data_IF_483308968317
#
_entry.id   IF_483308968317
#
_cell.length_a   1.000
_cell.length_b   1.000
_cell.length_c   1.000
_cell.angle_alpha   90.00
_cell.angle_beta   90.00
_cell.angle_gamma   90.00
#
_symmetry.space_group_name_H-M   'P 1'
#
loop_
_entity.id
_entity.type
_entity.pdbx_description
1 polymer ?
#
# COMPACT_ATOMS: atom_id res chain seq x y z
N UNK A 1 35.77 11.02 43.17
CA UNK A 1 36.44 11.58 42.98
C UNK A 1 36.01 12.32 41.15
N UNK A 2 34.96 13.10 41.42
CA UNK A 2 34.33 13.55 40.06
C UNK A 2 35.18 13.97 38.70
N UNK A 3 35.05 13.04 37.84
CA UNK A 3 36.41 13.14 37.18
C UNK A 3 36.14 14.81 36.18
N UNK A 4 36.46 15.55 36.19
CA UNK A 4 35.43 16.87 35.27
C UNK A 4 35.91 16.31 33.79
N UNK A 5 34.59 16.14 33.32
CA UNK A 5 34.55 15.91 31.81
C UNK A 5 34.37 17.07 30.98
N UNK A 6 35.45 16.94 29.93
CA UNK A 6 35.81 18.26 29.44
C UNK A 6 34.75 17.95 28.37
N UNK A 7 33.92 19.29 27.88
CA UNK A 7 32.97 19.44 26.99
C UNK A 7 33.62 19.78 25.51
N UNK A 8 33.86 18.66 24.67
CA UNK A 8 34.28 18.96 23.59
C UNK A 8 33.31 19.26 22.48
N UNK A 9 32.47 19.40 22.21
CA UNK A 9 30.93 19.76 21.05
C UNK A 9 29.77 20.56 22.28
N UNK A 10 30.23 21.66 22.63
CA UNK A 10 29.07 22.72 23.14
C UNK A 10 27.87 22.53 22.60
N UNK A 11 27.62 23.02 21.15
CA UNK A 11 26.45 22.97 20.57
C UNK A 11 25.44 21.97 20.59
N UNK A 12 25.97 20.87 20.79
CA UNK A 12 25.14 19.79 21.28
C UNK A 12 24.57 20.28 22.52
N UNK A 13 24.75 20.69 23.65
CA UNK A 13 23.59 21.28 24.62
C UNK A 13 22.96 22.31 24.26
N UNK A 14 22.79 22.86 23.34
CA UNK A 14 22.12 24.09 22.58
C UNK A 14 20.86 23.19 21.88
N UNK A 15 20.97 21.57 21.81
CA UNK A 15 19.78 21.10 21.08
C UNK A 15 18.95 20.25 22.41
N UNK A 16 19.29 20.50 23.78
CA UNK A 16 18.13 19.87 24.22
C UNK A 16 17.04 20.72 23.94
N UNK A 17 16.48 22.04 23.85
CA UNK A 17 15.49 22.88 23.88
C UNK A 17 14.28 21.79 22.88
N UNK A 18 14.88 21.61 22.25
CA UNK A 18 14.30 20.82 20.68
C UNK A 18 13.55 19.46 21.25
N UNK A 19 13.88 18.90 22.02
CA UNK A 19 13.91 17.88 22.53
C UNK A 19 12.96 17.49 23.89
N UNK A 20 11.83 17.06 24.10
CA UNK A 20 11.55 16.63 25.17
C UNK A 20 11.12 14.80 26.16
N UNK A 21 12.01 14.23 25.15
CA UNK A 21 12.04 13.12 25.60
C UNK A 21 13.88 13.14 26.39
N UNK A 22 13.74 12.25 27.38
CA UNK A 22 15.03 12.04 28.46
C UNK A 22 15.89 11.68 27.69
N UNK A 23 15.44 10.32 26.78
CA UNK A 23 16.36 9.57 25.92
C UNK A 23 17.31 10.46 24.94
N UNK A 24 16.72 11.00 24.19
CA UNK A 24 17.27 12.27 23.22
C UNK A 24 17.99 13.16 23.88
N UNK A 25 17.46 13.64 25.10
CA UNK A 25 18.43 14.89 26.31
C UNK A 25 20.15 14.28 26.62
N UNK A 26 19.82 12.76 26.42
CA UNK A 26 20.82 11.93 27.68
C UNK A 26 22.20 11.92 26.18
N UNK A 27 21.55 11.05 24.83
CA UNK A 27 21.92 11.07 23.93
C UNK A 27 22.79 12.54 23.13
N UNK A 28 22.11 13.84 23.20
CA UNK A 28 22.85 14.84 23.25
C UNK A 28 23.66 15.08 24.11
N UNK A 29 23.73 14.91 25.37
CA UNK A 29 24.04 15.49 26.42
C UNK A 29 25.89 14.22 25.70
N UNK A 30 25.75 12.98 25.89
CA UNK A 30 26.62 12.13 25.91
C UNK A 30 27.47 12.63 24.59
N UNK A 31 27.17 13.21 23.18
CA UNK A 31 27.99 13.75 22.09
C UNK A 31 28.57 15.32 22.42
N UNK A 32 27.92 15.89 23.78
CA UNK A 32 29.13 16.80 23.92
C UNK A 32 29.79 16.80 24.39
N UNK A 33 29.84 15.50 25.02
CA UNK A 33 31.40 14.77 26.10
C UNK A 33 32.38 14.17 24.93
N UNK A 34 31.68 14.17 23.70
CA UNK A 34 32.54 12.94 22.59
C UNK A 34 32.21 11.97 22.73
N UNK A 35 30.90 11.48 23.42
CA UNK A 35 30.50 9.66 23.83
C UNK A 35 29.57 9.94 22.33
N UNK A 36 30.00 8.59 21.75
CA UNK A 36 29.07 8.03 20.26
C UNK A 36 27.80 7.22 21.10
N UNK A 37 26.58 6.90 20.76
CA UNK A 37 25.73 5.92 20.62
C UNK A 37 27.10 4.83 20.14
N UNK A 38 26.22 3.34 20.66
CA UNK A 38 26.96 2.14 19.54
C UNK A 38 26.72 2.12 18.41
N UNK A 39 28.17 2.02 17.52
CA UNK A 39 28.29 1.57 16.16
C UNK A 39 28.64 3.04 15.59
N UNK A 40 28.42 4.05 16.49
CA UNK A 40 29.03 5.25 15.61
C UNK A 40 30.50 5.98 16.52
N UNK A 41 31.25 6.48 15.87
CA UNK A 41 32.11 7.39 16.63
C UNK A 41 32.73 8.38 15.95
N UNK A 42 33.56 9.41 16.58
CA UNK A 42 33.94 10.66 16.18
C UNK A 42 35.84 10.70 15.67
N UNK A 43 35.28 10.91 14.85
CA UNK A 43 36.62 11.07 14.03
C UNK A 43 37.11 12.47 13.05
N UNK A 44 38.20 13.10 13.66
CA UNK A 44 38.59 14.40 13.06
C UNK A 44 37.17 15.59 12.98
N UNK A 45 36.54 16.01 13.71
CA UNK A 45 35.07 16.28 13.96
C UNK A 45 34.00 15.84 12.71
N UNK A 46 33.77 14.73 12.99
CA UNK A 46 33.09 13.83 11.82
C UNK A 46 32.47 12.97 12.81
N UNK A 47 31.58 13.20 12.74
CA UNK A 47 30.56 11.77 13.55
C UNK A 47 30.27 10.65 12.38
N UNK A 48 30.96 9.65 12.27
CA UNK A 48 30.99 8.50 11.22
C UNK A 48 29.98 7.26 11.95
N UNK A 49 29.77 6.86 11.11
CA UNK A 49 28.92 4.93 11.24
C UNK A 49 29.90 4.22 9.84
N UNK A 50 30.05 3.19 10.54
CA UNK A 50 30.85 2.28 9.15
C UNK A 50 30.27 0.74 8.65
N UNK A 51 29.00 0.49 9.97
CA UNK A 51 28.42 -0.36 9.45
C UNK A 51 27.86 -0.60 7.90
N UNK A 52 28.12 -1.91 7.61
CA UNK A 52 27.46 -1.97 6.14
C UNK A 52 25.93 -1.80 5.72
N UNK A 53 25.99 -0.62 5.21
CA UNK A 53 24.26 -0.30 4.42
C UNK A 53 23.91 0.56 5.68
N UNK A 54 24.28 1.04 6.72
CA UNK A 54 23.79 1.95 7.65
C UNK A 54 25.51 3.00 7.65
N UNK A 55 26.44 3.34 6.41
CA UNK A 55 27.52 4.29 6.26
C UNK A 55 26.93 5.35 6.28
N UNK A 56 27.20 6.62 7.10
CA UNK A 56 27.38 7.56 6.96
C UNK A 56 28.62 8.35 7.75
N UNK A 57 28.95 9.75 6.98
CA UNK A 57 30.17 10.81 7.76
C UNK A 57 29.73 12.06 7.87
N UNK A 58 29.42 12.66 8.70
CA UNK A 58 28.37 14.05 8.80
C UNK A 58 29.66 15.11 9.64
N UNK A 59 29.79 16.02 9.21
CA UNK A 59 30.41 17.05 10.07
C UNK A 59 29.77 17.79 11.39
N UNK A 60 30.31 17.81 12.08
CA UNK A 60 30.25 18.80 13.25
C UNK A 60 31.10 20.04 13.31
N UNK A 61 29.81 20.95 12.90
CA UNK A 61 30.47 22.26 12.69
C UNK A 61 28.92 23.38 13.29
N UNK A 62 29.77 24.13 13.90
CA UNK A 62 28.58 25.22 14.49
C UNK A 62 27.35 25.83 13.56
N UNK A 63 26.36 25.24 13.70
CA UNK A 63 25.34 25.88 12.63
C UNK A 63 24.12 26.31 13.89
N UNK A 64 22.63 26.69 13.06
CA UNK A 64 21.74 27.01 13.81
C UNK A 64 21.63 25.44 14.82
N UNK A 65 20.87 25.75 16.06
CA UNK A 65 20.59 24.38 16.88
C UNK A 65 19.61 23.58 16.16
N UNK A 66 18.73 24.34 15.66
CA UNK A 66 17.40 23.50 15.57
C UNK A 66 18.01 22.54 13.89
N UNK A 67 18.91 23.18 13.20
CA UNK A 67 19.37 22.90 12.12
C UNK A 67 19.89 21.63 12.63
N UNK A 68 20.72 21.68 13.23
CA UNK A 68 22.04 21.17 14.12
C UNK A 68 21.00 19.85 14.53
N UNK A 69 20.08 20.14 15.50
CA UNK A 69 19.15 18.92 16.14
C UNK A 69 18.94 17.78 15.37
N UNK A 70 17.79 18.62 14.15
CA UNK A 70 16.62 17.96 13.23
C UNK A 70 18.36 16.89 12.44
N UNK A 71 19.39 17.48 11.81
CA UNK A 71 20.38 17.05 10.80
C UNK A 71 21.14 15.59 12.25
N UNK A 72 20.94 15.51 13.16
CA UNK A 72 21.67 14.58 13.68
C UNK A 72 20.78 13.12 14.64
N UNK A 73 19.47 14.05 14.56
CA UNK A 73 18.35 13.46 15.05
C UNK A 73 17.80 12.48 13.89
N UNK A 74 17.64 13.25 12.97
CA UNK A 74 17.35 12.39 11.55
C UNK A 74 18.03 11.07 10.88
N UNK A 75 19.32 11.64 10.90
CA UNK A 75 20.80 10.91 11.05
C UNK A 75 20.96 9.62 11.81
N UNK A 76 20.93 9.90 13.32
CA UNK A 76 20.92 8.84 14.04
C UNK A 76 19.47 7.84 13.89
N UNK A 77 18.40 8.61 13.67
CA UNK A 77 16.89 7.61 13.56
C UNK A 77 17.09 7.10 12.09
N UNK A 78 16.97 7.83 11.22
CA UNK A 78 16.70 7.17 9.64
C UNK A 78 17.83 6.20 9.49
N UNK A 79 19.21 6.44 9.64
CA UNK A 79 20.32 5.68 9.20
C UNK A 79 20.52 4.91 10.24
N UNK A 80 21.07 4.79 11.54
CA UNK A 80 21.55 4.25 12.30
C UNK A 80 20.36 3.06 12.62
N UNK A 81 19.14 4.14 12.64
CA UNK A 81 18.22 3.60 13.26
C UNK A 81 18.01 3.36 14.93
N UNK A 82 18.37 4.08 15.72
CA UNK A 82 18.15 4.40 17.00
C UNK A 82 17.02 5.44 17.03
N UNK A 83 16.14 4.34 18.54
CA UNK A 83 15.14 4.75 18.52
C UNK A 83 14.79 4.67 20.20
N UNK A 84 13.68 5.69 20.44
CA UNK A 84 13.53 5.73 21.80
C UNK A 84 12.13 4.98 22.28
N UNK A 85 12.00 4.51 23.41
CA UNK A 85 10.74 3.97 23.95
C UNK A 85 9.59 4.70 23.62
N UNK A 86 9.04 6.49 23.17
CA UNK A 86 8.40 6.90 22.73
C UNK A 86 8.66 6.17 21.33
N UNK A 87 9.63 6.37 20.72
CA UNK A 87 9.37 6.50 19.02
C UNK A 87 8.95 5.24 18.48
N UNK A 88 9.58 3.99 19.29
CA UNK A 88 9.01 2.75 18.96
C UNK A 88 7.55 2.53 19.29
N UNK A 89 6.66 3.05 20.23
CA UNK A 89 5.61 3.19 20.28
C UNK A 89 4.42 3.91 19.81
N UNK A 90 5.37 4.75 18.84
CA UNK A 90 4.37 5.92 17.69
C UNK A 90 4.55 4.96 16.53
N UNK A 91 5.96 4.30 16.71
CA UNK A 91 5.77 3.18 15.40
C UNK A 91 5.35 2.34 15.31
N UNK A 92 4.70 2.18 16.27
CA UNK A 92 3.58 0.49 16.62
C UNK A 92 2.55 1.29 16.16
N UNK A 93 2.20 2.01 16.99
CA UNK A 93 0.64 3.07 16.61
C UNK A 93 0.43 3.22 15.21
N UNK A 94 1.67 3.51 14.28
CA UNK A 94 1.67 3.90 12.82
C UNK A 94 1.05 2.44 12.40
N UNK A 95 2.38 1.61 12.54
CA UNK A 95 2.20 0.12 12.09
C UNK A 95 0.76 -0.43 12.29
N UNK A 96 -0.23 -0.43 13.26
CA UNK A 96 -1.31 -0.56 13.70
C UNK A 96 -2.56 0.28 12.93
N UNK A 97 -2.57 1.79 12.89
CA UNK A 97 -3.41 2.27 12.23
C UNK A 97 -3.29 2.03 10.52
N UNK A 98 -1.91 1.96 10.24
CA UNK A 98 -1.91 1.47 8.52
C UNK A 98 -2.35 0.15 8.27
N UNK A 99 -2.41 -0.88 9.20
CA UNK A 99 -3.10 -2.46 9.32
C UNK A 99 -4.27 -2.66 9.43
N UNK A 100 -5.39 -1.43 10.03
CA UNK A 100 -6.22 -1.17 9.68
C UNK A 100 -6.90 -0.30 8.68
N UNK A 101 -6.66 0.22 8.15
CA UNK A 101 -6.88 1.19 7.17
C UNK A 101 -6.47 0.17 5.79
N UNK A 102 -5.59 -0.84 6.05
CA UNK A 102 -5.33 -1.67 5.01
C UNK A 102 -6.62 -2.78 5.08
N UNK A 103 -7.32 -3.23 6.39
CA UNK A 103 -8.49 -3.80 6.23
C UNK A 103 -9.75 -3.40 6.12
N UNK A 104 -9.90 -1.82 6.75
CA UNK A 104 -11.00 -1.44 5.93
C UNK A 104 -10.67 -0.96 4.44
N UNK A 105 -9.81 -0.54 3.57
CA UNK A 105 -10.12 -0.95 2.29
C UNK A 105 -10.13 -2.05 1.77
N UNK A 106 -10.13 -3.19 2.27
CA UNK A 106 -10.07 -4.52 1.81
C UNK A 106 -11.62 -4.90 2.11
N UNK A 107 -12.59 -4.53 2.77
CA UNK A 107 -13.94 -4.85 3.29
C UNK A 107 -14.86 -4.34 2.15
N UNK A 108 -14.65 -4.38 0.87
CA UNK A 108 -15.30 -4.21 0.14
C UNK A 108 -14.92 -4.82 -1.48
N UNK A 109 -15.52 -5.91 -2.12
CA UNK A 109 -14.84 -6.12 -3.78
C UNK A 109 -14.38 -5.20 -4.28
N UNK A 110 -15.31 -4.17 -4.05
CA UNK A 110 -15.07 -2.81 -5.57
C UNK A 110 -14.21 -2.14 -4.77
N UNK A 111 -13.15 -2.04 -3.69
CA UNK A 111 -12.30 -1.44 -2.67
C UNK A 111 -10.88 -1.84 -3.08
N UNK A 112 -11.12 -3.03 -3.52
CA UNK A 112 -9.55 -3.71 -4.05
C UNK A 112 -9.39 -3.18 -5.19
N UNK A 113 -8.37 -2.70 -5.43
CA UNK A 113 -7.97 -1.94 -6.48
C UNK A 113 -6.69 -2.75 -7.15
N UNK A 114 -5.51 -3.66 -5.85
CA UNK A 114 -4.95 -4.44 -6.76
C UNK A 114 -5.22 -5.83 -6.90
N UNK A 115 -4.89 -6.13 -8.33
CA UNK A 115 -5.23 -7.03 -9.09
C UNK A 115 -4.83 -8.75 -8.19
N UNK A 116 -3.50 -8.62 -7.94
CA UNK A 116 -2.76 -10.09 -7.21
C UNK A 116 -3.63 -9.98 -5.87
N UNK A 117 -4.41 -9.01 -5.29
CA UNK A 117 -5.47 -9.55 -3.84
C UNK A 117 -6.36 -10.44 -4.50
N UNK A 118 -6.99 -9.57 -5.80
CA UNK A 118 -8.46 -10.06 -6.01
C UNK A 118 -8.07 -11.42 -6.89
N UNK A 119 -7.59 -11.86 -7.22
CA UNK A 119 -6.90 -13.37 -7.72
C UNK A 119 -6.74 -14.52 -6.51
N UNK A 120 -6.02 -13.85 -5.55
CA UNK A 120 -5.72 -14.40 -4.23
C UNK A 120 -6.80 -14.44 -3.79
N UNK A 121 -7.66 -13.87 -3.64
CA UNK A 121 -9.55 -13.71 -2.87
C UNK A 121 -9.94 -15.17 -3.91
N UNK A 122 -9.91 -15.29 -5.09
CA UNK A 122 -10.30 -15.96 -5.81
C UNK A 122 -9.92 -17.42 -6.02
N UNK A 123 -8.80 -17.64 -5.44
CA UNK A 123 -7.97 -18.87 -5.11
C UNK A 123 -7.94 -19.40 -4.03
N UNK A 124 -8.29 -18.36 -2.99
CA UNK A 124 -8.66 -19.23 -1.66
C UNK A 124 -10.32 -19.51 -1.53
N UNK A 125 -11.31 -18.62 -2.65
CA UNK A 125 -12.78 -19.11 -2.59
C UNK A 125 -12.79 -20.59 -2.98
N UNK A 126 -12.14 -20.76 -4.08
CA UNK A 126 -11.94 -22.35 -4.84
C UNK A 126 -11.55 -23.21 -3.84
N UNK A 127 -10.54 -23.20 -3.18
CA UNK A 127 -9.69 -23.83 -2.30
C UNK A 127 -11.01 -24.14 -0.89
N UNK A 128 -11.76 -23.20 -0.61
CA UNK A 128 -12.39 -23.45 0.56
C UNK A 128 -13.82 -24.00 -0.27
N UNK A 129 -13.81 -24.25 -1.63
CA UNK A 129 -15.54 -24.78 -2.12
C UNK A 129 -14.93 -26.25 -2.30
N UNK A 130 -13.53 -26.23 -2.81
CA UNK A 130 -13.08 -27.54 -3.29
C UNK A 130 -13.14 -28.75 -1.45
N UNK A 131 -12.66 -27.58 -0.39
CA UNK A 131 -12.77 -28.66 0.66
C UNK A 131 -14.63 -28.59 1.23
N UNK A 132 -14.75 -28.00 1.07
CA UNK A 132 -16.51 -27.85 1.47
C UNK A 132 -17.58 -28.68 0.34
N UNK A 133 -17.14 -28.95 -1.27
CA UNK A 133 -18.20 -30.33 -1.83
C UNK A 133 -16.92 -30.93 -2.22
N UNK A 134 -15.53 -31.43 -1.41
CA UNK A 134 -14.66 -32.25 -1.99
C UNK A 134 -14.50 -32.38 -3.59
N UNK A 135 -13.96 -31.52 -4.08
CA UNK A 135 -13.79 -31.16 -5.45
C UNK A 135 -12.32 -31.74 -5.21
N UNK A 136 -12.16 -32.53 -6.75
CA UNK A 136 -10.72 -33.06 -7.02
C UNK A 136 -9.72 -31.70 -7.78
N UNK A 137 -9.01 -31.86 -7.36
CA UNK A 137 -7.72 -30.54 -7.75
C UNK A 137 -7.87 -30.35 -9.39
N UNK A 138 -8.83 -31.40 -10.44
CA UNK A 138 -8.40 -30.79 -11.51
C UNK A 138 -9.67 -29.62 -11.84
N UNK A 139 -10.63 -29.79 -10.92
CA UNK A 139 -11.62 -29.15 -11.28
C UNK A 139 -11.87 -28.13 -10.59
N UNK A 140 -10.87 -28.15 -9.56
CA UNK A 140 -10.57 -26.64 -8.65
C UNK A 140 -10.10 -26.06 -9.63
N UNK A 141 -8.31 -26.18 -10.65
CA UNK A 141 -7.84 -25.65 -11.56
C UNK A 141 -8.81 -25.03 -13.03
N UNK A 142 -9.78 -26.08 -12.71
CA UNK A 142 -10.80 -25.91 -13.90
C UNK A 142 -12.01 -24.31 -13.43
N UNK A 143 -12.46 -24.36 -12.27
CA UNK A 143 -13.04 -23.37 -11.83
C UNK A 143 -12.09 -22.25 -11.45
N UNK A 144 -10.86 -21.89 -10.90
CA UNK A 144 -10.18 -21.48 -10.90
C UNK A 144 -9.92 -20.40 -12.87
N UNK A 145 -9.56 -21.48 -13.32
CA UNK A 145 -9.99 -20.79 -15.16
C UNK A 145 -10.99 -20.04 -15.32
N UNK A 146 -12.28 -20.61 -15.27
CA UNK A 146 -13.30 -20.64 -15.41
C UNK A 146 -13.88 -18.63 -14.66
N UNK A 147 -13.51 -18.74 -13.51
CA UNK A 147 -13.78 -17.71 -13.04
C UNK A 147 -12.93 -16.54 -13.48
N UNK A 148 -11.75 -16.75 -13.87
CA UNK A 148 -10.76 -15.64 -14.38
C UNK A 148 -11.37 -15.32 -15.94
N UNK A 149 -11.72 -16.41 -16.93
CA UNK A 149 -12.03 -16.09 -17.82
C UNK A 149 -13.50 -15.39 -17.85
N UNK A 150 -14.34 -15.35 -17.02
CA UNK A 150 -15.83 -15.03 -17.09
C UNK A 150 -15.59 -14.02 -16.42
N UNK A 151 -14.62 -13.40 -15.86
CA UNK A 151 -14.23 -11.83 -15.18
C UNK A 151 -13.75 -10.65 -16.57
N UNK A 152 -12.93 -11.64 -17.06
CA UNK A 152 -12.31 -10.76 -18.33
C UNK A 152 -13.04 -10.96 -19.08
N UNK A 153 -14.48 -11.73 -19.53
CA UNK A 153 -15.46 -11.60 -20.13
C UNK A 153 -16.37 -10.71 -19.95
N UNK A 154 -16.36 -10.47 -18.97
CA UNK A 154 -17.70 -9.89 -18.15
C UNK A 154 -18.90 -10.97 -17.79
N UNK A 155 -18.74 -11.66 -17.97
CA UNK A 155 -20.22 -12.94 -18.01
C UNK A 155 -20.29 -12.57 -16.46
N UNK A 156 -18.88 -12.48 -15.50
CA UNK A 156 -18.91 -12.32 -14.23
C UNK A 156 -19.11 -11.10 -13.88
N UNK A 157 -19.93 -10.21 -13.29
CA UNK A 157 -19.86 -8.19 -13.06
C UNK A 157 -19.27 -8.84 -11.40
N UNK A 158 -18.88 -7.34 -11.40
CA UNK A 158 -18.53 -7.02 -9.90
C UNK A 158 -20.03 -7.57 -8.71
N UNK A 159 -21.26 -7.21 -9.30
CA UNK A 159 -21.92 -7.46 -8.70
C UNK A 159 -22.56 -9.03 -8.60
N UNK A 160 -21.93 -9.93 -9.33
CA UNK A 160 -21.96 -11.25 -9.03
C UNK A 160 -20.96 -12.26 -8.03
N UNK A 161 -19.92 -11.18 -7.20
CA UNK A 161 -19.10 -11.28 -6.31
C UNK A 161 -19.54 -10.71 -5.14
N UNK A 162 -20.07 -11.66 -4.37
CA UNK A 162 -20.68 -12.24 -3.22
C UNK A 162 -19.60 -11.54 -1.95
N UNK A 163 -18.83 -11.00 -1.16
CA UNK A 163 -17.77 -11.03 -0.35
C UNK A 163 -17.63 -10.39 1.09
N UNK A 164 -17.62 -10.35 1.82
CA UNK A 164 -18.02 -10.41 3.51
C UNK A 164 -16.92 -10.48 4.04
N UNK A 165 -16.34 -10.01 5.10
CA UNK A 165 -15.45 -9.76 5.82
C UNK A 165 -13.98 -10.39 5.53
N UNK A 166 -13.25 -9.88 4.58
CA UNK A 166 -12.38 -10.46 3.56
C UNK A 166 -12.69 -11.40 2.68
N UNK A 167 -13.47 -12.00 2.93
CA UNK A 167 -13.45 -13.67 2.35
C UNK A 167 -14.90 -13.24 0.84
N UNK A 168 -14.66 -13.94 0.11
CA UNK A 168 -15.51 -14.37 -1.10
C UNK A 168 -16.92 -15.43 -0.46
N UNK A 169 -17.85 -15.20 -0.62
CA UNK A 169 -18.80 -15.85 -0.04
C UNK A 169 -19.64 -16.94 -0.97
N UNK A 170 -19.90 -16.50 -2.21
CA UNK A 170 -20.32 -17.00 -3.32
C UNK A 170 -19.95 -15.89 -4.51
N UNK A 171 -20.49 -16.93 -5.84
CA UNK A 171 -20.36 -16.40 -7.06
C UNK A 171 -21.39 -16.49 -7.89
N UNK A 172 -22.68 -15.59 -7.73
CA UNK A 172 -23.95 -16.02 -8.56
C UNK A 172 -23.48 -16.42 -9.85
N UNK A 173 -24.06 -17.30 -10.21
CA UNK A 173 -24.26 -18.18 -11.14
C UNK A 173 -23.12 -19.39 -11.30
N UNK A 174 -22.60 -19.93 -10.60
CA UNK A 174 -21.68 -20.81 -10.50
C UNK A 174 -22.33 -21.33 -9.00
N UNK A 175 -22.92 -22.77 -9.24
CA UNK A 175 -23.21 -23.72 -8.13
C UNK A 175 -22.56 -24.96 -7.98
N UNK A 176 -22.82 -25.72 -6.83
CA UNK A 176 -21.91 -26.55 -6.78
C UNK A 176 -22.79 -27.88 -5.77
N UNK A 177 -22.72 -29.21 -6.38
CA UNK A 177 -22.88 -30.53 -5.73
C UNK A 177 -21.93 -31.28 -5.46
N UNK A 178 -22.05 -32.26 -4.60
CA UNK A 178 -20.69 -33.14 -4.21
C UNK A 178 -20.16 -33.45 -5.06
N UNK A 179 -19.21 -33.49 -5.53
CA UNK A 179 -17.85 -33.83 -6.36
C UNK A 179 -18.10 -33.02 -8.20
N UNK A 180 -19.10 -31.72 -8.02
CA UNK A 180 -19.98 -31.12 -8.86
C UNK A 180 -19.44 -29.64 -9.05
N UNK A 181 -19.19 -28.73 -10.01
CA UNK A 181 -19.45 -27.46 -10.39
C UNK A 181 -20.18 -27.23 -11.34
N UNK A 182 -21.63 -26.61 -11.22
CA UNK A 182 -22.35 -25.95 -11.94
C UNK A 182 -22.44 -24.81 -11.99
N UNK A 183 -21.74 -24.63 -13.97
CA UNK A 183 -22.03 -23.21 -14.55
C UNK A 183 -23.35 -22.95 -14.82
N UNK A 184 -24.48 -22.05 -14.32
CA UNK A 184 -25.87 -21.70 -14.58
C UNK A 184 -25.16 -20.55 -15.84
N UNK A 185 -24.55 -19.70 -15.78
CA UNK A 185 -24.24 -18.98 -16.86
C UNK A 185 -23.24 -19.82 -17.77
N UNK A 186 -23.58 -19.15 -19.06
CA UNK A 186 -23.00 -19.72 -20.29
C UNK A 186 -21.76 -18.69 -20.16
N UNK A 187 -21.18 -19.38 -20.75
CA UNK A 187 -19.20 -18.56 -20.65
C UNK A 187 -18.99 -18.18 -21.89
N UNK A 188 -19.42 -18.83 -23.17
CA UNK A 188 -19.28 -19.01 -24.24
C UNK A 188 -20.38 -18.13 -25.38
N UNK A 189 -21.93 -18.12 -24.69
CA UNK A 189 -23.10 -16.72 -24.99
C UNK A 189 -22.57 -15.20 -24.91
N UNK A 190 -21.47 -14.86 -26.01
CA UNK A 190 -21.00 -13.80 -25.93
C UNK A 190 -22.37 -12.26 -26.30
N UNK A 191 -23.75 -12.89 -26.47
CA UNK A 191 -24.50 -12.38 -26.73
C UNK A 191 -25.34 -11.62 -25.32
N UNK A 192 -24.74 -12.32 -24.50
CA UNK A 192 -25.54 -12.04 -22.74
C UNK A 192 -25.29 -10.62 -21.89
N UNK A 193 -23.91 -9.91 -22.53
CA UNK A 193 -23.80 -8.61 -22.14
C UNK A 193 -24.08 -7.36 -23.06
N UNK A 194 -24.57 -7.26 -24.25
CA UNK A 194 -25.65 -6.44 -24.79
C UNK A 194 -26.82 -6.18 -24.12
N UNK A 195 -26.74 -5.84 -23.00
CA UNK A 195 -28.16 -5.39 -22.14
C UNK A 195 -28.01 -4.21 -23.60
N UNK A 196 -29.96 -4.59 -24.37
CA UNK A 196 -30.41 -3.62 -25.09
C UNK A 196 -30.64 -2.27 -24.54
N UNK A 197 -29.43 -2.22 -24.11
CA UNK A 197 -29.76 -0.48 -24.21
C UNK A 197 -29.74 0.34 -25.43
N UNK A 198 -30.93 0.70 -25.77
CA UNK A 198 -31.25 1.25 -26.69
C UNK A 198 -30.47 2.14 -26.67
N UNK A 199 -29.36 2.32 -26.95
CA UNK A 199 -28.76 3.40 -27.31
C UNK A 199 -29.77 4.62 -28.26
N UNK A 200 -30.15 5.33 -28.14
CA UNK A 200 -30.77 6.54 -28.92
C UNK A 200 -29.17 6.70 -29.19
N UNK A 201 -28.72 6.59 -30.62
CA UNK A 201 -27.53 7.56 -30.95
C UNK A 201 -28.13 8.55 -30.71
N UNK A 202 -26.69 9.09 -30.38
CA UNK A 202 -26.53 10.66 -30.41
C UNK A 202 -26.53 11.21 -31.99
N UNK A 203 -27.58 12.12 -32.61
CA UNK A 203 -28.04 12.44 -33.50
C UNK A 203 -26.37 13.14 -33.95
N UNK A 204 -25.95 12.14 -34.57
CA UNK A 204 -24.55 12.36 -35.89
C UNK A 204 -24.58 13.81 -36.74
N UNK A 205 -24.04 14.72 -36.82
CA UNK A 205 -23.77 15.73 -37.82
C UNK A 205 -24.15 15.13 -38.73
N UNK A 206 -23.70 13.98 -39.41
CA UNK A 206 -23.95 13.17 -40.82
C UNK A 206 -25.95 13.14 -40.75
N UNK A 207 -26.24 12.87 -39.97
CA UNK A 207 -27.51 13.07 -39.75
C UNK A 207 -28.41 14.47 -40.19
N UNK A 208 -27.73 15.17 -40.34
CA UNK A 208 -28.16 16.63 -40.75
C UNK A 208 -27.82 17.18 -42.24
N UNK A 209 -27.22 16.02 -42.76
CA UNK A 209 -26.32 15.90 -44.17
C UNK A 209 -27.25 16.87 -45.02
N UNK A 210 -28.57 16.56 -45.30
CA UNK A 210 -29.84 16.32 -46.12
C UNK A 210 -30.12 17.93 -45.97
N UNK A 211 -30.34 18.47 -44.71
CA UNK A 211 -30.54 20.09 -44.89
C UNK A 211 -29.46 21.11 -44.59
N UNK A 212 -27.64 20.66 -44.71
CA UNK A 212 -27.13 21.43 -45.34
C UNK A 212 -26.81 21.72 -46.94
N UNK A 213 -26.88 20.12 -47.65
CA UNK A 213 -26.90 20.04 -49.31
C UNK A 213 -28.18 21.00 -49.69
N UNK A 214 -29.24 20.74 -48.89
CA UNK A 214 -30.48 21.62 -49.06
C UNK A 214 -30.57 23.29 -49.14
N UNK A 215 -29.57 23.56 -48.46
CA UNK A 215 -29.25 24.96 -48.04
C UNK A 215 -28.43 25.51 -49.16
N UNK A 216 -27.50 24.33 -49.56
CA UNK A 216 -26.31 24.98 -50.60
C UNK A 216 -26.65 25.14 -51.82
N UNK A 217 -28.24 24.36 -52.34
CA UNK A 217 -28.68 24.11 -53.67
C UNK A 217 -29.97 25.58 -53.62
N UNK A 218 -29.88 26.49 -52.64
CA UNK A 218 -30.74 27.32 -52.72
C UNK A 218 -29.70 29.05 -52.53
N UNK A 219 -28.35 28.59 -52.56
CA UNK A 219 -27.08 29.37 -52.97
C UNK A 219 -26.77 29.77 -54.36
N UNK A 220 -27.07 28.67 -55.41
CA UNK A 220 -26.90 28.79 -56.16
C UNK A 220 -28.22 28.77 -57.48
#
# INVERSE_FOLDING_TARGET
MTIKKEILYPMFLECFQFTTDSFWENVFEDLAYGKTPYGTYINKNFLCCNYKNKEFSYKIEKKDPLLLYNDVYNLLVKKLGLLSVRDKLNKKIDFNNIEEDLKNTRKNWNNIRKKNIKDLLIENYVINMKNKYNLNVSQSRKLISTIFIGLIFKVFSVKDINYDDGVITSIDGITFEDNKVILERDIYDIENDYRKCILIDKQLISDNWEKYLNNLQKLL
#
